data_IF_275431575867
#
_entry.id   IF_275431575867
#
_cell.length_a   1.000
_cell.length_b   1.000
_cell.length_c   1.000
_cell.angle_alpha   90.00
_cell.angle_beta   90.00
_cell.angle_gamma   90.00
#
_symmetry.space_group_name_H-M   'P 1'
#
loop_
_entity.id
_entity.type
_entity.pdbx_description
1 polymer ?
#
# COMPACT_ATOMS: atom_id res chain seq x y z
N UNK A 1 24.22 40.22 -48.15
CA UNK A 1 24.24 40.70 -46.08
C UNK A 1 23.63 39.58 -45.55
N UNK A 2 24.09 39.65 -44.11
CA UNK A 2 24.11 38.88 -43.51
C UNK A 2 22.44 38.52 -42.57
N UNK A 3 22.00 37.51 -41.90
CA UNK A 3 20.86 37.14 -41.36
C UNK A 3 20.80 35.81 -41.03
N UNK A 4 21.75 34.72 -40.64
CA UNK A 4 22.14 34.07 -39.41
C UNK A 4 20.96 33.54 -38.24
N UNK A 5 21.36 32.97 -37.74
CA UNK A 5 20.30 31.38 -37.27
C UNK A 5 19.45 31.74 -36.14
N UNK A 6 18.16 31.30 -36.39
CA UNK A 6 17.20 31.19 -35.28
C UNK A 6 17.30 29.46 -34.30
N UNK A 7 18.30 30.06 -33.31
CA UNK A 7 18.29 28.29 -32.38
C UNK A 7 17.03 28.04 -31.90
N UNK A 8 17.20 26.56 -32.06
CA UNK A 8 16.39 25.63 -31.32
C UNK A 8 16.32 26.09 -29.71
N UNK A 9 14.70 26.35 -29.86
CA UNK A 9 14.18 26.67 -28.84
C UNK A 9 13.29 25.10 -28.16
N UNK A 10 14.73 24.92 -27.29
CA UNK A 10 13.94 23.55 -26.06
C UNK A 10 13.00 23.98 -25.83
N UNK A 11 11.89 23.15 -26.03
CA UNK A 11 10.96 22.77 -25.60
C UNK A 11 11.09 22.46 -23.86
N UNK A 12 11.36 22.88 -23.00
CA UNK A 12 11.42 22.84 -21.73
C UNK A 12 10.10 22.05 -21.42
N UNK A 13 10.11 20.51 -21.34
CA UNK A 13 8.37 20.22 -20.84
C UNK A 13 8.64 20.48 -19.41
N UNK A 14 7.55 20.88 -19.29
CA UNK A 14 7.45 21.56 -17.43
C UNK A 14 6.82 20.15 -17.18
N UNK A 15 7.63 19.08 -16.47
CA UNK A 15 7.53 17.96 -15.73
C UNK A 15 6.75 18.47 -14.12
N UNK A 16 5.37 18.10 -14.16
CA UNK A 16 4.70 18.62 -13.44
C UNK A 16 4.75 17.42 -12.18
N UNK A 17 6.18 16.91 -12.15
CA UNK A 17 6.20 16.03 -11.08
C UNK A 17 6.34 16.71 -9.70
N UNK A 18 5.31 16.58 -9.33
CA UNK A 18 4.90 16.75 -7.62
C UNK A 18 5.34 15.01 -7.25
N UNK A 19 6.70 15.56 -7.15
CA UNK A 19 7.67 14.61 -6.15
C UNK A 19 6.48 14.51 -4.63
N UNK A 20 6.47 13.18 -4.52
CA UNK A 20 5.68 13.03 -3.37
C UNK A 20 6.72 13.62 -1.93
N UNK A 21 6.63 14.13 -0.72
CA UNK A 21 7.01 14.53 0.49
C UNK A 21 8.22 13.31 0.58
N UNK A 22 9.51 13.45 1.07
CA UNK A 22 10.49 12.47 1.54
C UNK A 22 9.77 11.66 2.51
N UNK A 23 9.21 10.23 2.39
CA UNK A 23 8.90 9.16 3.03
C UNK A 23 9.84 9.26 4.08
N UNK A 24 9.21 9.55 5.50
CA UNK A 24 10.40 9.54 6.65
C UNK A 24 10.21 8.38 7.72
N UNK A 25 10.49 7.20 6.82
CA UNK A 25 11.25 6.24 7.19
C UNK A 25 12.03 5.99 7.87
N UNK A 26 12.89 5.63 9.09
CA UNK A 26 14.13 5.78 9.34
C UNK A 26 14.80 4.19 8.76
N UNK A 27 16.04 4.44 8.61
CA UNK A 27 16.14 2.74 8.54
C UNK A 27 16.60 1.77 9.33
N UNK A 28 16.70 1.63 10.57
CA UNK A 28 15.52 0.83 11.09
C UNK A 28 14.23 0.52 11.22
N UNK A 29 13.05 1.58 11.06
CA UNK A 29 11.78 1.34 10.85
C UNK A 29 11.53 0.50 9.72
N UNK A 30 12.07 0.48 8.17
CA UNK A 30 12.40 -0.15 7.15
C UNK A 30 13.02 -1.48 7.18
N UNK A 31 14.07 -1.34 8.28
CA UNK A 31 14.46 -2.90 8.59
C UNK A 31 13.71 -3.52 9.16
N UNK A 32 12.86 -2.99 10.32
CA UNK A 32 11.75 -3.51 10.98
C UNK A 32 10.77 -4.38 10.01
N UNK A 33 10.63 -3.63 9.12
CA UNK A 33 9.52 -3.91 8.07
C UNK A 33 9.94 -5.27 7.45
N UNK A 34 10.99 -5.02 6.75
CA UNK A 34 11.48 -6.07 5.72
C UNK A 34 11.06 -7.56 6.88
N UNK A 35 12.08 -7.24 8.37
CA UNK A 35 12.41 -8.52 8.78
C UNK A 35 11.47 -8.77 8.93
N UNK A 36 10.31 -7.88 9.60
CA UNK A 36 9.10 -8.93 9.98
C UNK A 36 7.88 -9.58 8.73
N UNK A 37 8.03 -8.95 7.82
CA UNK A 37 7.39 -9.13 6.71
C UNK A 37 7.81 -10.71 5.91
N UNK A 38 8.94 -10.98 6.47
CA UNK A 38 9.31 -12.25 5.64
C UNK A 38 9.05 -13.32 6.08
N UNK A 39 8.54 -13.13 6.97
CA UNK A 39 7.41 -14.21 7.41
C UNK A 39 5.74 -14.71 6.80
N UNK A 40 5.67 -13.48 6.50
CA UNK A 40 4.24 -13.24 5.54
C UNK A 40 4.43 -13.52 4.45
N UNK A 41 5.65 -13.66 4.02
CA UNK A 41 6.25 -13.92 2.31
C UNK A 41 6.56 -15.09 2.31
N UNK A 42 6.72 -16.11 3.20
CA UNK A 42 6.51 -17.51 2.88
C UNK A 42 4.95 -18.00 2.68
N UNK A 43 3.85 -17.31 3.22
CA UNK A 43 2.70 -18.00 3.09
C UNK A 43 1.98 -16.92 2.30
N UNK A 44 2.01 -15.71 1.37
CA UNK A 44 1.07 -14.41 1.11
C UNK A 44 -0.31 -15.05 1.12
N UNK A 45 -0.81 -15.64 0.45
CA UNK A 45 -2.16 -16.03 0.44
C UNK A 45 -3.37 -16.72 1.92
N UNK A 46 -2.40 -17.23 2.27
CA UNK A 46 -2.54 -17.60 4.12
C UNK A 46 -2.74 -16.47 4.66
N UNK A 47 -1.75 -15.50 5.00
CA UNK A 47 -1.78 -14.38 5.89
C UNK A 47 -2.49 -13.09 5.00
N UNK A 48 -2.35 -13.00 3.87
CA UNK A 48 -3.85 -12.43 3.33
C UNK A 48 -5.31 -12.47 3.20
N UNK A 49 -5.17 -13.62 3.34
CA UNK A 49 -6.60 -14.02 3.44
C UNK A 49 -7.08 -13.77 5.10
N UNK A 50 -6.31 -14.12 6.28
CA UNK A 50 -6.19 -13.68 7.60
C UNK A 50 -6.64 -12.34 8.02
N UNK A 51 -5.94 -11.51 6.80
CA UNK A 51 -5.80 -10.08 7.37
C UNK A 51 -7.22 -9.39 6.38
N UNK A 52 -7.95 -9.63 5.51
CA UNK A 52 -8.83 -9.54 5.06
C UNK A 52 -10.09 -10.02 5.36
N UNK A 53 -9.87 -11.21 6.24
CA UNK A 53 -11.16 -11.90 7.73
C UNK A 53 -11.51 -11.01 8.85
N UNK A 54 -10.24 -10.47 8.97
CA UNK A 54 -10.13 -9.61 10.25
C UNK A 54 -10.64 -8.17 9.75
N UNK A 55 -10.22 -8.06 8.59
CA UNK A 55 -10.65 -6.89 8.06
C UNK A 55 -12.13 -6.51 8.01
N UNK A 56 -12.94 -7.30 7.59
CA UNK A 56 -14.20 -7.68 7.18
C UNK A 56 -15.18 -7.98 8.21
N UNK A 57 -14.88 -8.70 9.40
CA UNK A 57 -15.48 -8.79 10.75
C UNK A 57 -15.74 -7.56 11.13
N UNK A 58 -14.28 -6.67 11.02
CA UNK A 58 -14.49 -5.16 12.28
C UNK A 58 -15.01 -4.11 11.05
N UNK A 59 -15.52 -4.82 9.64
CA UNK A 59 -15.92 -3.81 8.97
C UNK A 59 -16.99 -4.49 7.60
N UNK A 60 -17.92 -5.12 7.92
CA UNK A 60 -18.71 -5.82 6.73
C UNK A 60 -18.70 -5.30 5.66
N UNK A 61 -19.44 -3.90 5.57
CA UNK A 61 -19.78 -3.42 4.94
C UNK A 61 -18.25 -2.71 3.44
N UNK A 62 -16.80 -2.99 4.22
CA UNK A 62 -15.73 -3.15 2.84
C UNK A 62 -15.82 -3.77 2.04
N UNK A 63 -16.56 -5.13 2.33
CA UNK A 63 -16.89 -5.67 0.74
C UNK A 63 -17.28 -5.82 -0.20
N UNK A 64 -18.45 -4.56 -0.11
CA UNK A 64 -19.10 -3.66 -1.02
C UNK A 64 -18.19 -3.02 -2.33
N UNK A 65 -16.96 -2.50 -1.34
CA UNK A 65 -16.14 -1.66 -2.12
C UNK A 65 -15.50 -2.56 -3.65
N UNK A 66 -15.49 -3.84 -3.37
CA UNK A 66 -15.21 -4.66 -4.42
C UNK A 66 -16.68 -5.11 -5.33
N UNK A 67 -16.64 -4.85 -6.68
CA UNK A 67 -17.71 -5.59 -7.14
C UNK A 67 -17.87 -6.99 -6.97
N UNK A 68 -17.17 -7.89 -7.34
CA UNK A 68 -16.67 -9.37 -7.42
C UNK A 68 -16.90 -9.95 -6.04
N UNK A 69 -17.02 -9.36 -4.99
CA UNK A 69 -17.63 -9.46 -3.35
C UNK A 69 -18.95 -9.56 -3.34
N UNK A 70 -20.14 -8.45 -3.71
CA UNK A 70 -21.42 -8.23 -3.53
C UNK A 70 -22.15 -9.45 -3.51
N UNK A 71 -21.59 -10.24 -4.83
CA UNK A 71 -22.42 -11.39 -4.99
C UNK A 71 -22.33 -12.41 -3.92
N UNK A 72 -21.28 -12.39 -3.46
CA UNK A 72 -20.99 -13.79 -2.13
C UNK A 72 -22.24 -13.44 -0.89
N UNK A 73 -22.80 -14.39 0.01
CA UNK A 73 -22.76 -14.15 1.10
C UNK A 73 -21.93 -13.59 1.88
N UNK A 74 -22.17 -13.06 2.59
CA UNK A 74 -20.96 -12.64 4.45
C UNK A 74 -20.26 -13.62 4.95
N UNK A 75 -21.35 -14.91 5.30
CA UNK A 75 -20.74 -16.56 5.74
C UNK A 75 -19.82 -16.70 5.08
N UNK A 76 -19.81 -16.55 3.37
CA UNK A 76 -19.24 -17.56 2.34
C UNK A 76 -18.00 -16.80 2.13
N UNK A 77 -17.17 -15.20 2.45
CA UNK A 77 -16.80 -14.76 1.81
C UNK A 77 -15.48 -15.40 2.09
N UNK A 78 -15.05 -15.88 3.17
CA UNK A 78 -14.51 -16.38 4.06
C UNK A 78 -13.54 -17.35 3.20
N UNK A 79 -13.97 -18.11 2.52
CA UNK A 79 -13.64 -19.80 1.68
C UNK A 79 -13.78 -18.98 0.17
N UNK A 80 -14.00 -17.96 -0.08
CA UNK A 80 -14.40 -17.57 -1.46
C UNK A 80 -12.76 -17.46 -2.21
N UNK A 81 -12.79 -18.27 -3.57
CA UNK A 81 -12.23 -17.95 -4.45
C UNK A 81 -11.96 -16.81 -4.42
N UNK A 82 -12.30 -15.55 -5.05
CA UNK A 82 -12.40 -13.87 -4.93
C UNK A 82 -11.57 -13.24 -4.15
N UNK A 83 -12.00 -14.11 -2.50
CA UNK A 83 -11.12 -13.14 -1.66
C UNK A 83 -9.73 -14.01 -1.45
N UNK A 84 -8.93 -15.06 -1.40
CA UNK A 84 -8.35 -15.92 -1.39
C UNK A 84 -7.13 -14.61 -3.04
N UNK A 85 -7.77 -14.67 -4.66
CA UNK A 85 -7.24 -13.72 -5.24
C UNK A 85 -7.16 -12.24 -5.00
N UNK A 86 -7.94 -11.87 -4.50
CA UNK A 86 -7.73 -10.42 -3.92
C UNK A 86 -6.68 -10.33 -2.36
N UNK A 87 -6.74 -11.42 -1.63
CA UNK A 87 -5.29 -11.36 -0.91
C UNK A 87 -4.07 -11.49 -1.47
N UNK A 88 -3.98 -12.45 -2.43
CA UNK A 88 -2.78 -12.48 -3.14
C UNK A 88 -2.66 -11.41 -3.44
N UNK A 89 -3.04 -10.39 -4.59
CA UNK A 89 -3.11 -9.17 -4.71
C UNK A 89 -2.12 -8.34 -4.02
N UNK A 90 -2.64 -8.25 -2.76
CA UNK A 90 -2.77 -6.80 -2.18
C UNK A 90 -1.13 -7.56 -1.33
N UNK A 91 -0.66 -8.71 -1.03
CA UNK A 91 0.24 -9.48 -0.47
C UNK A 91 1.51 -9.31 -1.57
N UNK A 92 0.89 -9.50 -3.10
CA UNK A 92 1.95 -8.97 -4.12
C UNK A 92 2.30 -7.46 -3.94
N UNK A 93 1.43 -6.80 -3.58
CA UNK A 93 1.27 -4.78 -3.71
C UNK A 93 2.55 -4.71 -2.53
N UNK A 94 2.08 -5.59 -1.46
CA UNK A 94 2.65 -5.22 -0.24
C UNK A 94 4.55 -6.09 -0.32
N UNK A 95 4.58 -7.00 -0.80
CA UNK A 95 6.08 -7.25 -1.18
C UNK A 95 6.66 -6.85 -1.74
N UNK A 96 6.28 -5.75 -3.00
CA UNK A 96 6.81 -5.13 -4.23
C UNK A 96 7.45 -3.78 -3.41
N UNK A 97 6.60 -3.01 -2.26
CA UNK A 97 6.56 -1.93 -1.68
C UNK A 97 8.41 -2.51 -0.75
N UNK A 98 8.27 -3.45 0.50
CA UNK A 98 9.24 -3.88 0.72
C UNK A 98 9.98 -4.28 -0.01
N UNK A 99 10.01 -4.90 -1.21
CA UNK A 99 11.55 -4.93 -1.84
C UNK A 99 11.81 -3.61 -2.50
N UNK A 100 11.07 -2.83 -2.35
CA UNK A 100 11.93 -1.35 -2.53
C UNK A 100 12.03 -0.40 -1.94
N UNK A 101 12.03 -1.05 -0.59
CA UNK A 101 12.20 0.03 0.86
C UNK A 101 12.78 0.25 1.35
N UNK A 102 14.02 0.32 0.62
CA UNK A 102 16.06 0.91 0.90
C UNK A 102 15.99 1.70 -0.10
N UNK A 103 15.08 1.56 -1.28
CA UNK A 103 15.49 2.64 -2.28
C UNK A 103 14.51 4.11 -2.09
N UNK A 104 14.57 5.37 -1.86
CA UNK A 104 13.67 6.43 -1.58
C UNK A 104 13.13 6.83 -2.78
N UNK A 105 13.86 7.00 -3.97
CA UNK A 105 12.94 7.40 -5.18
C UNK A 105 12.08 5.85 -5.70
N UNK A 106 12.56 4.81 -5.58
CA UNK A 106 11.74 3.47 -5.91
C UNK A 106 10.47 3.51 -4.82
N UNK A 107 10.75 3.80 -3.85
CA UNK A 107 9.65 3.72 -2.83
C UNK A 107 8.67 4.93 -3.26
N UNK A 108 8.99 5.82 -3.49
CA UNK A 108 7.65 6.68 -3.53
C UNK A 108 7.06 6.75 -4.92
N UNK A 109 7.96 5.93 -6.41
CA UNK A 109 7.11 5.79 -7.16
C UNK A 109 6.55 4.51 -7.52
N UNK A 110 6.50 3.23 -6.14
CA UNK A 110 5.61 2.30 -6.32
C UNK A 110 4.56 2.57 -5.14
N UNK A 111 4.73 3.22 -4.23
CA UNK A 111 4.11 3.76 -3.47
C UNK A 111 3.06 4.54 -3.85
N UNK A 112 2.85 5.90 -4.68
CA UNK A 112 2.27 6.84 -5.76
C UNK A 112 1.34 5.58 -6.24
N UNK A 113 2.65 4.43 -7.09
CA UNK A 113 1.31 4.06 -8.10
C UNK A 113 -0.10 2.73 -7.52
N UNK A 114 0.30 2.33 -6.19
CA UNK A 114 -0.29 1.75 -5.73
C UNK A 114 -1.36 2.34 -5.16
N UNK A 115 -1.18 3.59 -4.66
CA UNK A 115 -2.75 4.40 -3.58
C UNK A 115 -3.15 5.24 -5.27
N UNK A 116 -2.54 5.47 -6.23
CA UNK A 116 -3.23 5.72 -7.43
C UNK A 116 -4.44 4.38 -7.55
N UNK A 117 -4.10 3.20 -7.48
CA UNK A 117 -5.22 1.74 -8.05
C UNK A 117 -6.07 2.27 -6.63
N UNK A 118 -5.54 2.64 -5.36
CA UNK A 118 -6.71 2.40 -4.17
C UNK A 118 -7.59 3.36 -4.36
N UNK A 119 -7.00 5.05 -5.18
CA UNK A 119 -8.29 6.02 -5.25
C UNK A 119 -8.86 5.74 -6.46
N UNK A 120 -8.84 4.48 -7.50
CA UNK A 120 -9.57 4.17 -8.45
C UNK A 120 -10.68 3.40 -7.90
N UNK A 121 -10.81 2.69 -6.82
CA UNK A 121 -11.35 1.74 -6.07
C UNK A 121 -12.31 3.03 -5.03
N UNK A 122 -11.78 3.87 -4.97
CA UNK A 122 -12.58 4.94 -3.62
C UNK A 122 -12.20 4.70 -2.63
N UNK A 123 -11.08 3.87 -2.17
CA UNK A 123 -10.29 3.79 -1.19
C UNK A 123 -10.10 4.98 -0.35
N UNK A 124 -10.30 5.16 0.78
CA UNK A 124 -9.73 7.26 1.68
C UNK A 124 -8.63 5.80 2.49
N UNK A 125 -8.44 7.08 2.91
CA UNK A 125 -7.41 7.37 4.20
C UNK A 125 -7.84 6.33 5.47
N UNK A 126 -8.89 6.29 5.86
CA UNK A 126 -9.42 5.73 6.88
C UNK A 126 -9.91 4.13 6.82
N UNK A 127 -10.13 3.71 5.81
CA UNK A 127 -9.92 2.44 5.13
C UNK A 127 -8.72 1.67 5.48
N UNK A 128 -7.72 2.37 5.39
CA UNK A 128 -6.15 2.35 5.70
C UNK A 128 -5.25 2.34 6.14
N UNK A 129 -6.08 3.60 7.70
CA UNK A 129 -6.08 3.40 9.37
C UNK A 129 -6.69 2.09 9.65
N UNK A 130 -7.61 1.62 9.51
CA UNK A 130 -8.36 0.08 9.67
C UNK A 130 -7.79 -0.72 9.07
N UNK A 131 -6.53 -1.00 8.30
CA UNK A 131 -6.13 -2.20 7.69
C UNK A 131 -5.19 -2.05 8.51
N UNK A 132 -4.67 -1.33 9.03
CA UNK A 132 -2.89 -1.13 9.73
C UNK A 132 -3.22 -2.13 11.27
N UNK A 133 -4.14 -2.26 12.33
CA UNK A 133 -4.05 -2.93 12.79
C UNK A 133 -4.51 -4.23 12.91
N UNK A 134 -5.42 -4.62 11.19
CA UNK A 134 -5.16 -6.32 10.95
C UNK A 134 -4.05 -7.02 10.73
N UNK A 135 -3.10 -6.10 9.65
CA UNK A 135 -1.98 -6.29 9.48
C UNK A 135 -1.01 -6.71 10.74
N UNK A 136 -1.25 -5.61 11.79
CA UNK A 136 -0.63 -6.22 12.82
C UNK A 136 -0.73 -6.89 13.74
N UNK A 137 -1.90 -7.48 13.80
CA UNK A 137 -2.52 -8.66 14.62
C UNK A 137 -1.90 -10.05 13.67
N UNK A 138 -1.94 -9.64 12.14
CA UNK A 138 -1.57 -11.12 11.56
C UNK A 138 0.24 -11.16 11.62
N UNK A 139 0.69 -10.34 11.62
CA UNK A 139 2.20 -9.96 12.07
C UNK A 139 2.81 -10.81 13.05
N UNK A 140 1.62 -10.50 14.20
CA UNK A 140 2.10 -10.76 15.54
C UNK A 140 1.95 -12.77 15.51
N UNK A 141 0.70 -12.88 14.52
CA UNK A 141 0.50 -14.26 14.60
C UNK A 141 1.71 -15.12 14.04
N UNK A 142 1.87 -14.38 12.69
CA UNK A 142 3.03 -15.04 12.34
C UNK A 142 4.54 -15.28 12.95
N UNK A 143 4.69 -14.43 13.69
CA UNK A 143 6.29 -14.15 14.18
C UNK A 143 5.93 -14.72 15.58
N UNK A 144 4.75 -14.70 16.11
CA UNK A 144 4.50 -15.03 17.89
C UNK A 144 4.32 -13.97 18.39
N UNK A 145 5.69 -12.94 18.39
CA UNK A 145 5.31 -11.52 18.63
C UNK A 145 5.82 -10.79 18.24
N UNK A 146 5.66 -9.33 18.20
CA UNK A 146 6.25 -8.19 17.31
C UNK A 146 6.95 -7.48 18.76
N UNK A 147 7.82 -6.30 18.28
CA UNK A 147 8.56 -5.49 19.44
C UNK A 147 7.38 -4.40 19.06
N UNK A 148 7.63 -3.33 19.97
CA UNK A 148 7.22 -1.88 19.98
C UNK A 148 7.81 -1.15 18.73
N UNK A 149 9.02 -1.46 18.18
CA UNK A 149 9.48 -0.78 17.17
C UNK A 149 9.53 -1.08 15.68
N UNK A 150 8.53 -2.81 15.88
CA UNK A 150 8.52 -3.42 14.85
C UNK A 150 6.79 -2.75 14.79
N UNK A 151 5.97 -2.77 15.30
CA UNK A 151 4.94 -1.83 15.43
C UNK A 151 4.75 -0.64 15.75
N UNK A 152 5.63 0.47 15.80
CA UNK A 152 5.79 1.85 15.26
C UNK A 152 5.88 1.56 13.78
N UNK A 153 7.04 1.10 13.19
CA UNK A 153 7.81 1.22 11.89
C UNK A 153 6.48 0.94 10.80
N UNK A 154 5.06 -0.04 11.19
CA UNK A 154 4.20 -0.61 10.56
C UNK A 154 3.15 1.00 10.55
N UNK A 155 3.12 1.33 11.93
CA UNK A 155 2.20 2.66 11.48
C UNK A 155 2.98 3.86 10.80
N UNK A 156 3.69 3.92 11.27
CA UNK A 156 4.30 5.09 10.17
C UNK A 156 4.32 5.24 8.86
N UNK A 157 4.12 3.70 8.65
CA UNK A 157 4.07 3.21 7.17
C UNK A 157 2.52 3.35 6.43
N UNK A 158 1.65 2.85 7.13
CA UNK A 158 0.54 3.41 7.05
C UNK A 158 -0.09 4.86 6.87
N UNK A 159 0.43 5.26 8.14
CA UNK A 159 -0.19 7.19 8.25
C UNK A 159 0.85 8.11 6.54
N UNK A 160 1.84 7.05 6.35
CA UNK A 160 2.74 7.58 5.00
C UNK A 160 1.84 7.39 4.03
N UNK A 161 1.06 6.50 3.90
CA UNK A 161 0.41 5.84 2.70
C UNK A 161 -0.85 5.83 2.84
N UNK A 162 -1.20 6.91 3.84
CA UNK A 162 -2.59 7.58 3.89
C UNK A 162 -1.97 8.97 3.67
N UNK A 163 -1.09 9.60 4.43
CA UNK A 163 -1.19 10.85 3.99
C UNK A 163 -0.92 10.56 2.23
N UNK A 164 -0.39 9.79 1.42
CA UNK A 164 0.04 9.84 -0.26
C UNK A 164 -1.43 10.11 -1.10
N UNK A 165 -2.41 9.15 -0.56
CA UNK A 165 -3.64 8.73 -0.49
C UNK A 165 -4.29 10.24 -0.77
N UNK A 166 -4.09 11.06 0.80
CA UNK A 166 -5.25 12.27 0.59
C UNK A 166 -4.31 13.52 -0.04
N UNK A 167 -3.13 13.74 -0.64
CA UNK A 167 -1.92 14.30 -1.44
C UNK A 167 -2.74 13.92 -3.00
N UNK A 168 -2.91 12.56 -3.24
CA UNK A 168 -2.80 12.89 -4.67
C UNK A 168 -4.52 12.61 -4.78
N UNK A 169 -5.32 13.11 -4.09
CA UNK A 169 -6.61 13.17 -4.12
C UNK A 169 -7.26 14.80 -4.77
N UNK A 170 -6.64 15.35 -3.85
CA UNK A 170 -6.47 16.89 -3.34
C UNK A 170 -5.87 17.34 -4.82
N UNK A 171 -5.44 16.46 -5.60
CA UNK A 171 -4.96 17.12 -6.59
C UNK A 171 -5.44 16.90 -8.46
N UNK A 172 -6.77 16.41 -7.64
CA UNK A 172 -7.86 16.09 -8.99
C UNK A 172 -8.87 17.36 -9.04
#
# INVERSE_FOLDING_TARGET
MYGSAKSRVQLQKQDSSHKLPRMPLTDDQRQAIKVSYAKLAENPTKYGNELFIRLFADFPDYKDIWPRFRAIPDSSIVGSDQLRTHATVYMKGLGTIVSKIENEEELQDIIKKIAQAHIKFNISRSHVEHMAPCLLAVLKNANGSIDPGTKEAWEAFFEIFGDVLVQLTKGR
#
